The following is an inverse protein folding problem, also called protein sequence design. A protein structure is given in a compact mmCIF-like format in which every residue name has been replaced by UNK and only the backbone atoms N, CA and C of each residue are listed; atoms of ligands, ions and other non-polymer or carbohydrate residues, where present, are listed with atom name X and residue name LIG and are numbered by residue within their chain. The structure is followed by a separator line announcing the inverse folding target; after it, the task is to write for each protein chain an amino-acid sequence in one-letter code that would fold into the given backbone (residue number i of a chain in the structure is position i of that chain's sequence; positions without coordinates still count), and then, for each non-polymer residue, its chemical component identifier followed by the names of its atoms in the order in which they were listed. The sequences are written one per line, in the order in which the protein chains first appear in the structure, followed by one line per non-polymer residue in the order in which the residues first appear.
data_IF_282004997214
#
_entry.id   IF_282004997214
#
_cell.length_a   1.000
_cell.length_b   1.000
_cell.length_c   1.000
_cell.angle_alpha   90.00
_cell.angle_beta   90.00
_cell.angle_gamma   90.00
#
_symmetry.space_group_name_H-M   'P 1'
#
loop_
_entity.id
_entity.type
_entity.pdbx_description
1 polymer ?
#
# COMPACT_ATOMS: atom_id res chain seq x y z
N UNK A 1 7.30 -8.51 22.68
CA UNK A 1 6.82 -7.41 21.78
C UNK A 1 8.04 -5.83 22.30
N UNK A 2 8.81 -5.35 21.80
CA UNK A 2 9.31 -4.32 21.83
C UNK A 2 8.47 -3.26 22.23
N UNK A 3 8.78 -2.69 23.45
CA UNK A 3 7.93 -1.63 24.41
C UNK A 3 7.11 -0.49 23.02
N UNK A 4 8.24 -0.06 22.57
CA UNK A 4 8.03 0.81 20.74
C UNK A 4 7.22 0.35 20.14
N UNK A 5 6.91 -1.04 20.37
CA UNK A 5 5.58 -1.50 19.29
C UNK A 5 4.16 -1.30 19.89
N UNK A 6 4.74 -1.58 21.44
CA UNK A 6 3.11 -1.53 21.69
C UNK A 6 2.64 0.37 22.24
N UNK A 7 3.87 1.10 22.38
CA UNK A 7 3.16 3.15 22.07
C UNK A 7 3.10 2.81 20.57
N UNK A 8 3.80 2.60 19.60
CA UNK A 8 2.93 3.18 18.12
C UNK A 8 1.57 2.48 17.98
N UNK A 9 0.94 0.85 18.55
CA UNK A 9 0.06 0.75 18.47
C UNK A 9 -0.96 1.28 18.84
N UNK A 10 -0.54 1.91 20.00
CA UNK A 10 -1.75 2.71 21.28
C UNK A 10 -1.45 4.21 20.65
N UNK A 11 -0.80 4.65 19.91
CA UNK A 11 -0.97 6.12 19.24
C UNK A 11 -2.29 6.26 18.60
N UNK A 12 -2.85 5.01 17.75
CA UNK A 12 -4.04 5.07 17.04
C UNK A 12 -5.19 5.29 17.36
N UNK A 13 -5.45 4.65 18.69
CA UNK A 13 -6.73 4.75 19.35
C UNK A 13 -6.97 5.75 20.47
N UNK A 14 -5.73 6.30 20.38
CA UNK A 14 -5.70 7.32 21.51
C UNK A 14 -5.36 8.50 20.58
N UNK A 15 -5.42 8.75 19.23
CA UNK A 15 -5.76 9.80 18.08
C UNK A 15 -7.34 10.10 18.13
N UNK A 16 -7.69 8.43 18.06
CA UNK A 16 -9.53 8.94 18.25
C UNK A 16 -10.20 9.08 19.36
N UNK A 17 -9.44 8.80 20.20
CA UNK A 17 -10.41 9.29 21.32
C UNK A 17 -9.95 10.76 21.42
N UNK A 18 -9.24 11.35 21.40
CA UNK A 18 -8.57 12.85 21.22
C UNK A 18 -9.68 13.55 20.63
N UNK A 19 -9.95 12.98 19.20
CA UNK A 19 -11.02 13.80 18.24
C UNK A 19 -12.39 13.75 18.49
N UNK A 20 -12.88 12.41 19.11
CA UNK A 20 -13.96 12.72 19.67
C UNK A 20 -14.11 13.06 21.13
N UNK A 21 -13.54 13.26 21.70
CA UNK A 21 -13.56 14.05 23.01
C UNK A 21 -13.56 15.62 22.52
N UNK A 22 -12.32 15.95 21.57
CA UNK A 22 -12.78 17.01 20.86
C UNK A 22 -13.87 17.95 20.35
N UNK A 23 -14.37 17.15 19.31
CA UNK A 23 -15.59 17.03 18.57
C UNK A 23 -16.65 17.00 19.71
N UNK A 24 -16.82 16.70 20.65
CA UNK A 24 -17.96 16.43 21.27
C UNK A 24 -17.46 17.96 22.34
N UNK A 25 -16.63 18.34 22.82
CA UNK A 25 -16.68 19.57 23.62
C UNK A 25 -16.56 20.63 22.69
N UNK A 26 -16.42 20.72 20.99
CA UNK A 26 -16.54 21.70 20.40
C UNK A 26 -18.53 21.71 19.93
N UNK A 27 -19.14 20.57 20.50
CA UNK A 27 -20.64 20.73 20.04
C UNK A 27 -21.13 20.30 18.55
N UNK A 28 -20.14 19.73 18.33
CA UNK A 28 -19.84 18.72 16.89
C UNK A 28 -20.63 17.60 16.80
N UNK A 29 -21.77 17.36 15.66
CA UNK A 29 -22.33 16.08 15.80
C UNK A 29 -21.49 15.07 14.84
N UNK A 30 -20.76 14.14 15.57
CA UNK A 30 -20.11 13.52 14.90
C UNK A 30 -20.00 12.21 14.91
N UNK A 31 -21.52 11.71 14.70
CA UNK A 31 -21.95 10.86 13.61
C UNK A 31 -21.84 11.58 12.43
N UNK A 32 -23.09 12.70 12.29
CA UNK A 32 -23.30 12.92 11.08
C UNK A 32 -21.69 13.53 10.50
N UNK A 33 -21.16 14.23 10.83
CA UNK A 33 -19.23 14.40 10.55
C UNK A 33 -18.82 13.37 9.71
N UNK A 34 -19.22 12.21 10.83
CA UNK A 34 -18.04 10.78 10.42
C UNK A 34 -19.12 10.28 8.99
N UNK A 35 -20.15 10.23 8.93
CA UNK A 35 -20.80 9.44 7.84
C UNK A 35 -20.71 10.48 6.71
N UNK A 36 -20.26 11.76 7.04
CA UNK A 36 -20.49 12.53 5.70
C UNK A 36 -18.52 12.06 5.03
N UNK A 37 -17.84 11.96 6.32
CA UNK A 37 -16.32 12.44 5.93
C UNK A 37 -16.33 10.39 5.38
N UNK A 38 -17.19 9.41 6.26
CA UNK A 38 -16.99 7.93 5.37
C UNK A 38 -17.35 8.56 3.70
N UNK A 39 -18.87 8.90 3.51
CA UNK A 39 -18.99 9.16 2.06
C UNK A 39 -18.03 9.94 1.48
N UNK A 40 -17.35 10.70 1.43
CA UNK A 40 -15.84 11.28 0.95
C UNK A 40 -15.31 10.52 0.65
N UNK A 41 -14.81 9.41 2.04
CA UNK A 41 -13.94 8.65 1.87
C UNK A 41 -14.49 7.52 0.46
N UNK A 42 -15.20 7.09 0.32
CA UNK A 42 -16.07 5.60 -0.50
C UNK A 42 -16.04 6.56 -1.89
N UNK A 43 -15.82 7.85 -2.40
CA UNK A 43 -15.66 8.35 -3.60
C UNK A 43 -14.25 8.10 -3.95
N UNK A 44 -13.30 8.62 -3.06
CA UNK A 44 -12.01 8.34 -3.11
C UNK A 44 -11.75 6.78 -3.35
N UNK A 45 -12.05 6.01 -2.32
CA UNK A 45 -11.69 4.56 -2.85
C UNK A 45 -12.47 4.17 -4.32
N UNK A 46 -13.61 4.49 -4.50
CA UNK A 46 -13.91 3.88 -5.98
C UNK A 46 -12.96 4.61 -6.67
N UNK A 47 -12.56 6.08 -6.91
CA UNK A 47 -11.39 6.12 -7.90
C UNK A 47 -10.41 5.79 -7.79
N UNK A 48 -9.70 5.44 -6.92
CA UNK A 48 -7.97 4.33 -6.45
C UNK A 48 -8.69 3.01 -7.18
N UNK A 49 -9.69 1.83 -6.90
CA UNK A 49 -9.72 0.70 -6.90
C UNK A 49 -9.10 0.50 -8.63
N UNK A 50 -9.63 1.15 -9.50
CA UNK A 50 -9.53 1.13 -11.01
C UNK A 50 -8.18 1.54 -11.02
N UNK A 51 -7.30 2.00 -10.86
CA UNK A 51 -5.37 2.22 -10.73
C UNK A 51 -4.89 1.15 -10.00
N UNK A 52 -5.33 0.89 -8.84
CA UNK A 52 -4.94 -0.57 -8.67
C UNK A 52 -5.56 -2.06 -9.37
N UNK A 53 -6.11 -1.74 -9.87
CA UNK A 53 -6.89 -2.93 -10.61
C UNK A 53 -6.13 -3.13 -12.06
N UNK A 54 -5.23 -1.56 -12.74
CA UNK A 54 -4.46 -1.78 -14.06
C UNK A 54 -3.60 -2.13 -13.93
N UNK A 55 -2.69 -1.72 -12.21
CA UNK A 55 -1.42 -2.00 -11.99
C UNK A 55 -1.44 -3.45 -11.51
N UNK A 56 -2.39 -4.17 -11.03
CA UNK A 56 -2.17 -5.75 -11.10
C UNK A 56 -1.92 -6.33 -12.22
N UNK A 57 -2.81 -5.66 -12.98
CA UNK A 57 -3.55 -6.68 -14.49
C UNK A 57 -2.36 -6.34 -15.47
N UNK A 58 -1.85 -5.13 -15.59
CA UNK A 58 0.09 -5.10 -15.51
C UNK A 58 0.93 -5.72 -15.58
N UNK A 59 1.18 -5.75 -14.48
CA UNK A 59 2.05 -6.80 -13.33
C UNK A 59 2.00 -8.23 -13.65
N UNK A 60 0.49 -8.82 -13.63
CA UNK A 60 -0.14 -10.18 -13.92
C UNK A 60 0.37 -10.34 -15.69
N UNK A 61 0.01 -9.60 -16.27
CA UNK A 61 0.57 -9.70 -17.64
C UNK A 61 1.94 -9.55 -18.07
N UNK A 62 2.79 -8.73 -17.74
CA UNK A 62 3.75 -9.20 -17.83
C UNK A 62 4.67 -10.11 -17.18
N UNK A 63 4.06 -10.36 -16.29
CA UNK A 63 4.90 -11.69 -15.55
C UNK A 63 4.18 -12.69 -16.09
N UNK A 64 3.26 -13.13 -16.57
CA UNK A 64 3.00 -14.28 -17.38
C UNK A 64 3.21 -14.45 -19.06
N UNK A 65 3.22 -13.33 -19.43
CA UNK A 65 4.09 -13.27 -20.96
C UNK A 65 5.55 -13.67 -20.87
N UNK A 66 5.75 -13.92 -19.92
CA UNK A 66 7.33 -14.07 -20.10
C UNK A 66 8.58 -12.47 -19.88
N UNK A 67 7.81 -11.41 -20.43
CA UNK A 67 8.46 -9.95 -20.09
C UNK A 67 9.23 -10.11 -19.13
N UNK A 68 9.02 -9.98 -17.81
CA UNK A 68 9.73 -10.19 -16.58
C UNK A 68 11.11 -10.90 -16.95
N UNK A 69 11.01 -12.43 -17.56
CA UNK A 69 12.30 -13.17 -17.55
C UNK A 69 13.24 -12.33 -18.51
N UNK A 70 12.79 -11.96 -19.45
CA UNK A 70 13.46 -11.27 -20.35
C UNK A 70 14.27 -9.98 -20.00
N UNK A 71 13.37 -8.73 -19.56
CA UNK A 71 13.68 -7.81 -18.38
C UNK A 71 15.08 -8.20 -17.61
N UNK A 72 14.78 -9.40 -16.71
CA UNK A 72 16.09 -10.07 -15.95
C UNK A 72 17.06 -10.64 -16.36
N UNK A 73 16.91 -10.88 -17.79
CA UNK A 73 18.07 -11.36 -18.45
C UNK A 73 19.10 -10.18 -19.01
N UNK A 74 18.08 -9.44 -19.22
CA UNK A 74 19.14 -8.20 -19.82
C UNK A 74 19.25 -6.95 -18.63
N UNK A 75 18.76 -7.51 -17.68
CA UNK A 75 19.74 -6.31 -16.03
C UNK A 75 20.22 -7.30 -15.59
N UNK A 76 20.76 -8.65 -15.74
CA UNK A 76 21.07 -9.70 -14.86
C UNK A 76 22.47 -9.26 -14.98
N UNK A 77 23.65 -8.94 -15.72
CA UNK A 77 25.06 -8.43 -15.25
C UNK A 77 24.35 -7.15 -14.55
N UNK A 78 23.80 -6.39 -14.41
CA UNK A 78 23.95 -5.59 -13.38
C UNK A 78 23.44 -5.47 -12.04
N UNK A 79 22.57 -6.23 -12.11
CA UNK A 79 21.73 -6.55 -10.82
C UNK A 79 22.82 -7.67 -10.31
N UNK A 80 23.90 -8.55 -11.04
CA UNK A 80 24.51 -9.68 -10.36
C UNK A 80 26.05 -8.80 -10.01
N UNK A 81 26.67 -7.85 -10.19
CA UNK A 81 27.17 -6.88 -9.84
C UNK A 81 26.91 -6.25 -7.95
N UNK A 82 25.47 -5.99 -8.10
CA UNK A 82 24.82 -5.24 -6.78
C UNK A 82 24.66 -6.54 -5.99
N UNK A 83 25.25 -7.63 -6.16
CA UNK A 83 24.22 -8.99 -5.42
C UNK A 83 22.62 -9.05 -5.14
N UNK A 84 21.56 -7.86 -6.04
CA UNK A 84 20.50 -7.99 -5.97
C UNK A 84 19.87 -9.27 -6.55
N UNK A 85 18.96 -10.12 -5.71
CA UNK A 85 18.13 -11.27 -6.22
C UNK A 85 17.02 -10.83 -7.41
N UNK A 86 17.28 -11.72 -8.86
CA UNK A 86 16.44 -11.18 -9.48
C UNK A 86 15.09 -11.22 -9.61
N UNK A 87 14.45 -11.90 -8.69
CA UNK A 87 13.13 -12.27 -8.12
C UNK A 87 12.30 -10.91 -7.67
N UNK A 88 13.43 -9.94 -6.95
CA UNK A 88 12.96 -8.82 -6.23
C UNK A 88 13.14 -7.72 -7.65
N UNK A 89 12.90 -7.86 -9.18
CA UNK A 89 12.71 -6.81 -10.29
C UNK A 89 11.43 -6.74 -10.12
N UNK A 90 10.31 -7.15 -10.06
CA UNK A 90 8.17 -7.29 -10.03
C UNK A 90 8.36 -6.56 -9.18
N UNK A 91 9.36 -6.50 -7.99
CA UNK A 91 8.67 -5.43 -6.31
C UNK A 91 9.67 -3.94 -6.81
N UNK A 92 10.25 -3.75 -7.51
CA UNK A 92 11.24 -2.87 -7.60
C UNK A 92 10.16 -1.85 -8.82
N UNK A 93 9.86 -2.63 -9.67
CA UNK A 93 8.69 -1.53 -10.39
C UNK A 93 7.35 -1.35 -10.18
N UNK A 94 6.93 -2.33 -8.87
CA UNK A 94 5.40 -2.00 -8.37
C UNK A 94 5.40 -0.91 -7.21
N UNK A 95 6.71 -1.24 -6.60
CA UNK A 95 7.08 -0.01 -5.56
C UNK A 95 6.83 1.64 -5.32
N UNK A 96 7.04 2.05 -6.78
CA UNK A 96 7.01 3.49 -6.91
C UNK A 96 5.26 3.51 -7.06
N UNK A 97 4.88 2.67 -7.78
CA UNK A 97 3.28 3.10 -8.33
C UNK A 97 2.34 3.17 -7.13
N UNK A 98 2.97 1.77 -6.23
CA UNK A 98 1.95 2.01 -4.96
C UNK A 98 2.53 0.47 -3.71
N UNK A 99 2.93 1.62 -2.81
CA UNK A 99 3.15 0.87 -1.77
C UNK A 99 2.73 -0.09 -1.25
N UNK A 100 1.06 -0.31 -0.91
CA UNK A 100 -0.05 -0.98 -0.42
C UNK A 100 0.10 -2.41 -2.05
N UNK A 101 0.50 -1.95 -3.03
CA UNK A 101 0.27 -2.95 -4.23
C UNK A 101 1.93 -3.54 -3.85
N UNK A 102 2.80 -2.90 -3.58
CA UNK A 102 4.25 -3.77 -3.49
C UNK A 102 4.03 -4.81 -2.35
N UNK A 103 3.65 -4.36 -1.48
CA UNK A 103 3.11 -5.81 -0.45
C UNK A 103 2.32 -6.90 -0.83
N UNK A 104 1.24 -6.77 -1.25
CA UNK A 104 1.10 -8.11 -2.19
C UNK A 104 2.05 -8.90 -3.23
N UNK A 105 2.71 -8.10 -3.88
CA UNK A 105 3.98 -8.81 -5.00
C UNK A 105 4.94 -9.39 -3.81
N UNK A 106 5.09 -8.92 -2.78
CA UNK A 106 6.37 -8.86 -1.62
C UNK A 106 5.65 -10.66 -0.94
N UNK A 107 4.25 -10.87 -1.19
CA UNK A 107 3.56 -11.65 -0.29
C UNK A 107 3.40 -13.32 -1.40
N UNK A 108 3.38 -12.77 -3.12
CA UNK A 108 3.66 -13.78 -4.14
C UNK A 108 5.14 -14.17 -4.17
N UNK A 109 6.10 -13.33 -3.30
CA UNK A 109 7.09 -13.29 -3.42
C UNK A 109 8.03 -14.66 -1.98
N UNK A 110 7.49 -14.34 -1.49
CA UNK A 110 7.48 -15.17 -0.15
C UNK A 110 7.36 -16.31 0.09
#
# INVERSE_FOLDING_TARGET
MSGFAVFSAALLPLFIITVLIYGSFKGVKIYEAFVTGARHGFGVAARLVPFLLAVFLAVGLFRDSGAMNLLAAILKPALSFLRIPVDLIPMAVVRPLSGSASLGVLADIL
#
